data_IF_796245929728
#
_entry.id   IF_796245929728
#
_cell.length_a   1.000
_cell.length_b   1.000
_cell.length_c   1.000
_cell.angle_alpha   90.00
_cell.angle_beta   90.00
_cell.angle_gamma   90.00
#
_symmetry.space_group_name_H-M   'P 1'
#
loop_
_entity.id
_entity.type
_entity.pdbx_description
1 polymer ?
#
# COMPACT_ATOMS: atom_id res chain seq x y z
N UNK A 1 -20.70 20.49 -12.67
CA UNK A 1 -19.71 19.19 -12.22
C UNK A 1 -18.23 20.26 -12.52
N UNK A 2 -18.22 20.73 -13.18
CA UNK A 2 -16.90 21.12 -13.24
C UNK A 2 -16.41 22.72 -11.74
N UNK A 3 -17.24 22.57 -10.86
CA UNK A 3 -16.94 23.12 -9.82
C UNK A 3 -16.51 22.26 -8.38
N UNK A 4 -16.41 21.34 -8.18
CA UNK A 4 -16.28 20.40 -7.42
C UNK A 4 -15.24 19.39 -7.31
N UNK A 5 -14.30 19.88 -7.97
CA UNK A 5 -12.84 19.14 -8.61
C UNK A 5 -11.97 19.70 -7.41
N UNK A 6 -10.82 18.68 -6.84
CA UNK A 6 -10.06 18.61 -5.55
C UNK A 6 -8.86 19.39 -6.27
N UNK A 7 -8.23 20.88 -5.03
CA UNK A 7 -7.41 21.45 -5.69
C UNK A 7 -5.64 20.60 -5.82
N UNK A 8 -5.84 19.09 -5.62
CA UNK A 8 -5.00 18.52 -5.75
C UNK A 8 -5.37 16.92 -5.90
N UNK A 9 -4.55 16.33 -7.13
CA UNK A 9 -4.96 15.12 -7.36
C UNK A 9 -3.26 14.25 -7.24
N UNK A 10 -3.62 13.28 -6.21
CA UNK A 10 -2.16 12.39 -6.07
C UNK A 10 -2.64 11.31 -6.69
N UNK A 11 -1.60 11.40 -8.44
CA UNK A 11 -1.61 9.86 -8.75
C UNK A 11 -0.84 8.69 -8.08
N UNK A 12 -1.54 8.00 -7.74
CA UNK A 12 -0.52 7.10 -6.47
C UNK A 12 0.52 5.97 -7.15
N UNK A 13 1.65 5.54 -6.94
CA UNK A 13 2.60 5.06 -7.23
C UNK A 13 2.84 3.92 -6.27
N UNK A 14 3.86 2.99 -6.66
CA UNK A 14 4.47 1.75 -5.50
C UNK A 14 4.70 2.54 -4.57
N UNK A 15 5.54 2.84 -4.53
CA UNK A 15 6.32 4.02 -3.31
C UNK A 15 5.92 5.47 -2.94
N UNK A 16 4.65 5.63 -3.72
CA UNK A 16 4.02 7.52 -3.30
C UNK A 16 3.37 8.05 -4.25
N UNK A 17 3.31 9.17 -4.67
CA UNK A 17 2.47 9.56 -5.70
C UNK A 17 3.19 10.85 -6.77
N UNK A 18 3.08 11.17 -7.91
CA UNK A 18 2.71 11.95 -8.52
C UNK A 18 1.76 13.58 -7.94
N UNK A 19 1.80 14.38 -7.74
CA UNK A 19 1.27 15.34 -7.53
C UNK A 19 1.32 16.43 -8.45
N UNK A 20 -0.31 16.25 -8.67
CA UNK A 20 0.19 17.36 -9.63
C UNK A 20 -1.60 18.33 -8.95
N UNK A 21 -1.46 19.15 -9.20
CA UNK A 21 -2.44 21.10 -9.07
C UNK A 21 -3.04 20.88 -9.97
N UNK A 22 -4.69 20.79 -10.06
CA UNK A 22 -6.21 20.91 -10.95
C UNK A 22 -6.06 22.04 -11.20
N UNK A 23 -6.22 22.62 -12.42
CA UNK A 23 -6.75 24.05 -12.94
C UNK A 23 -8.02 23.41 -13.37
N UNK A 24 -9.18 24.40 -13.04
CA UNK A 24 -10.85 24.63 -13.60
C UNK A 24 -10.81 25.65 -14.47
N UNK A 25 -10.02 26.61 -14.05
CA UNK A 25 -10.53 28.15 -15.01
C UNK A 25 -10.40 28.27 -16.20
N UNK A 26 -9.95 27.46 -16.90
CA UNK A 26 -9.75 27.42 -18.94
C UNK A 26 -11.05 27.45 -19.15
N UNK A 27 -10.95 28.66 -19.64
CA UNK A 27 -12.55 28.78 -20.57
C UNK A 27 -13.26 27.75 -21.58
N UNK A 28 -12.35 26.80 -22.00
CA UNK A 28 -12.86 25.67 -22.38
C UNK A 28 -13.48 24.41 -21.27
N UNK A 29 -14.07 24.75 -20.33
CA UNK A 29 -14.28 23.58 -19.31
C UNK A 29 -13.07 22.41 -19.38
N UNK A 30 -11.90 22.90 -19.54
CA UNK A 30 -10.98 21.35 -19.72
C UNK A 30 -10.30 21.48 -18.23
N UNK A 31 -10.25 19.98 -17.99
CA UNK A 31 -9.38 20.06 -16.66
C UNK A 31 -7.45 20.03 -17.01
N UNK A 32 -7.26 20.26 -16.32
CA UNK A 32 -5.89 20.72 -16.92
C UNK A 32 -4.66 20.22 -15.11
N UNK A 33 -3.79 19.30 -15.06
CA UNK A 33 -2.87 18.75 -14.46
C UNK A 33 -1.90 19.00 -14.43
N UNK A 34 -1.22 20.16 -13.85
CA UNK A 34 -0.05 20.35 -13.48
C UNK A 34 0.94 19.86 -12.53
N UNK A 35 1.65 19.10 -12.93
CA UNK A 35 2.14 18.51 -11.89
C UNK A 35 3.68 19.34 -11.26
N UNK A 36 3.12 19.13 -10.32
CA UNK A 36 4.31 19.85 -9.11
C UNK A 36 5.29 19.33 -8.17
N UNK A 37 5.60 17.74 -8.21
CA UNK A 37 6.01 17.06 -7.46
C UNK A 37 5.88 15.45 -7.65
N UNK A 38 6.87 14.84 -6.90
CA UNK A 38 6.79 13.23 -6.67
C UNK A 38 7.39 13.43 -5.30
N UNK A 39 6.41 12.48 -4.86
CA UNK A 39 6.51 11.83 -3.48
C UNK A 39 6.87 10.78 -3.14
N UNK A 40 7.75 10.64 -2.37
CA UNK A 40 8.34 9.08 -2.21
C UNK A 40 7.65 8.96 -0.17
N UNK A 41 7.15 8.02 -0.37
CA UNK A 41 6.68 7.14 1.46
C UNK A 41 7.36 6.75 2.10
N UNK A 42 8.45 5.96 1.29
CA UNK A 42 9.17 5.53 2.34
C UNK A 42 10.71 6.29 2.44
N UNK A 43 10.70 7.65 2.02
CA UNK A 43 11.93 8.34 2.41
C UNK A 43 11.14 9.45 3.51
N UNK A 44 10.34 9.58 3.42
CA UNK A 44 9.27 10.88 3.54
C UNK A 44 10.24 12.18 2.86
N UNK A 45 10.39 11.81 1.28
CA UNK A 45 10.71 13.28 0.72
C UNK A 45 9.88 13.33 -0.49
N UNK A 46 9.49 14.47 -0.24
CA UNK A 46 9.09 15.11 -1.37
C UNK A 46 10.12 16.17 -2.78
N UNK A 47 9.73 16.03 -4.05
CA UNK A 47 10.76 16.05 -5.19
C UNK A 47 9.92 17.14 -5.85
N UNK A 48 10.05 18.50 -5.97
CA UNK A 48 9.30 19.59 -6.79
C UNK A 48 9.40 19.01 -7.74
N UNK A 49 8.76 19.53 -9.15
CA UNK A 49 8.60 19.04 -10.35
C UNK A 49 9.60 20.32 -11.29
N UNK A 50 10.76 19.70 -11.75
CA UNK A 50 11.53 21.14 -12.44
C UNK A 50 12.25 22.01 -11.62
N UNK A 51 12.50 23.19 -11.73
CA UNK A 51 12.95 24.04 -11.03
C UNK A 51 11.93 25.05 -10.30
N UNK A 52 11.00 24.32 -10.12
CA UNK A 52 9.52 25.03 -9.15
C UNK A 52 9.76 24.65 -7.87
N UNK A 53 9.84 26.08 -7.15
CA UNK A 53 9.36 26.46 -5.83
C UNK A 53 7.88 25.66 -5.33
N UNK A 54 7.86 24.83 -3.74
CA UNK A 54 6.47 24.56 -3.86
C UNK A 54 5.66 25.89 -2.71
N UNK A 55 4.94 26.01 -2.93
CA UNK A 55 3.94 27.05 -1.95
C UNK A 55 4.11 25.89 -0.38
N UNK A 56 3.77 26.67 0.54
CA UNK A 56 3.30 26.78 1.83
C UNK A 56 1.88 26.16 1.54
N UNK A 57 1.12 26.18 1.19
CA UNK A 57 -0.09 25.25 0.33
C UNK A 57 -0.03 24.03 -0.24
N UNK A 58 0.78 24.30 -0.90
CA UNK A 58 1.56 22.85 -1.88
C UNK A 58 2.11 21.64 -0.42
N UNK A 59 3.17 22.32 0.34
CA UNK A 59 3.55 21.11 1.38
C UNK A 59 2.70 21.19 2.17
N UNK A 60 1.77 21.68 2.92
CA UNK A 60 0.84 21.13 3.72
C UNK A 60 0.13 19.92 3.59
N UNK A 61 -0.66 21.04 2.34
CA UNK A 61 -1.54 19.35 1.39
C UNK A 61 -0.89 18.08 0.93
N UNK A 62 0.22 18.18 0.40
CA UNK A 62 1.39 17.07 0.17
C UNK A 62 1.76 15.98 1.44
N UNK A 63 1.80 16.44 2.41
CA UNK A 63 1.89 16.38 3.70
C UNK A 63 0.92 15.54 4.61
N UNK A 64 -0.23 16.31 4.34
CA UNK A 64 -1.71 15.56 5.08
C UNK A 64 -1.98 14.60 4.13
N UNK A 65 -1.87 14.49 3.18
CA UNK A 65 -2.09 13.22 1.98
C UNK A 65 -0.97 12.17 2.14
N UNK A 66 0.54 12.26 2.61
CA UNK A 66 1.31 11.28 2.99
C UNK A 66 0.65 10.76 4.20
N UNK A 67 0.29 11.47 5.41
CA UNK A 67 -0.10 11.11 6.44
C UNK A 67 -1.18 9.71 6.51
N UNK A 68 -2.33 10.74 5.91
CA UNK A 68 -3.98 10.08 5.46
C UNK A 68 -2.94 8.66 4.69
N UNK A 69 -2.39 8.59 3.87
CA UNK A 69 -1.86 7.29 2.89
C UNK A 69 -1.15 6.25 3.55
N UNK A 70 -0.01 6.74 4.75
CA UNK A 70 0.67 5.68 5.18
C UNK A 70 -0.48 5.47 6.43
N UNK A 71 -1.32 5.95 6.88
CA UNK A 71 -2.45 5.03 8.08
C UNK A 71 -2.83 4.46 7.09
N UNK A 72 -3.59 4.71 5.64
CA UNK A 72 -4.49 3.49 4.64
C UNK A 72 -3.25 2.60 4.62
N UNK A 73 -2.23 2.69 4.39
CA UNK A 73 -1.33 1.51 3.99
C UNK A 73 -1.36 0.46 5.41
N UNK A 74 -0.93 1.08 6.69
CA UNK A 74 -0.93 0.25 8.25
C UNK A 74 -2.42 -0.54 7.90
N UNK A 75 -3.59 0.22 7.68
CA UNK A 75 -4.61 -0.75 8.04
C UNK A 75 -4.56 -1.88 6.90
N UNK A 76 -4.11 -1.38 5.57
CA UNK A 76 -4.52 -2.39 4.71
C UNK A 76 -3.02 -3.80 4.81
N UNK A 77 -2.47 -3.28 5.36
CA UNK A 77 -0.82 -4.25 6.06
C UNK A 77 -1.48 -5.51 6.83
N UNK A 78 -2.21 -4.59 8.08
CA UNK A 78 -2.36 -5.71 8.52
C UNK A 78 -4.01 -6.73 8.34
N UNK A 79 -4.93 -6.61 7.53
CA UNK A 79 -6.36 -6.95 6.80
C UNK A 79 -5.50 -7.43 5.73
N UNK A 80 -4.30 -7.69 5.12
CA UNK A 80 -3.83 -8.76 4.44
C UNK A 80 -2.72 -10.41 5.30
N UNK A 81 -2.39 -9.64 6.15
CA UNK A 81 -2.23 -10.73 7.27
C UNK A 81 -3.43 -11.46 7.80
N UNK A 82 -4.56 -10.70 7.72
CA UNK A 82 -5.78 -11.49 7.84
C UNK A 82 -6.34 -13.00 7.22
N UNK A 83 -5.91 -12.17 5.95
CA UNK A 83 -6.31 -12.62 4.43
C UNK A 83 -5.12 -13.95 4.43
N UNK A 84 -4.38 -13.50 4.61
CA UNK A 84 -3.28 -14.74 4.74
C UNK A 84 -3.61 -16.19 5.78
N UNK A 85 -4.18 -15.75 6.69
CA UNK A 85 -4.62 -16.57 7.78
C UNK A 85 -6.02 -17.23 6.86
N UNK A 86 -6.62 -16.45 6.68
CA UNK A 86 -7.79 -17.03 5.39
C UNK A 86 -7.96 -17.70 4.63
N UNK A 87 -6.62 -17.46 3.88
CA UNK A 87 -6.12 -18.18 2.65
C UNK A 87 -5.61 -19.68 2.83
N UNK A 88 -5.06 -19.69 4.20
CA UNK A 88 -4.62 -20.87 4.33
C UNK A 88 -5.11 -21.59 4.98
N UNK A 89 -6.48 -21.59 5.80
CA UNK A 89 -7.85 -21.87 5.98
C UNK A 89 -8.17 -22.62 5.00
N UNK A 90 -8.74 -21.84 4.20
CA UNK A 90 -9.18 -22.33 2.90
C UNK A 90 -8.56 -23.10 1.99
N UNK A 91 -7.33 -22.94 1.59
CA UNK A 91 -6.20 -23.83 1.74
C UNK A 91 -6.49 -25.58 2.53
N UNK A 92 -6.42 -25.22 3.68
CA UNK A 92 -6.78 -26.51 4.44
C UNK A 92 -8.07 -27.56 3.66
N UNK A 93 -8.76 -27.09 4.06
CA UNK A 93 -10.00 -27.29 3.83
C UNK A 93 -10.77 -27.99 2.55
N UNK A 94 -9.76 -27.24 1.50
CA UNK A 94 -9.67 -27.78 -0.04
C UNK A 94 -8.93 -28.94 -0.66
N UNK A 95 -7.46 -28.83 0.25
CA UNK A 95 -7.19 -30.31 0.19
C UNK A 95 -7.70 -31.31 0.62
N UNK A 96 -8.26 -31.04 2.09
CA UNK A 96 -9.44 -32.03 2.72
C UNK A 96 -10.57 -32.95 2.04
N UNK A 97 -10.71 -31.72 1.24
CA UNK A 97 -12.36 -32.32 0.79
C UNK A 97 -12.56 -32.03 -0.89
N UNK A 98 -11.22 -30.90 -1.22
CA UNK A 98 -11.66 -31.20 -3.23
C UNK A 98 -10.63 -31.46 -3.94
N UNK A 99 -9.26 -31.44 -3.48
CA UNK A 99 -7.69 -31.67 -3.69
C UNK A 99 -7.89 -33.21 -4.43
N UNK A 100 -7.19 -33.44 -5.58
CA UNK A 100 -7.13 -34.20 -6.00
C UNK A 100 -5.46 -34.97 -6.00
N UNK A 101 -4.77 -36.15 -6.08
CA UNK A 101 -3.27 -36.51 -5.74
C UNK A 101 -2.54 -35.80 -6.51
N UNK A 102 -2.73 -35.82 -7.54
CA UNK A 102 -2.16 -35.12 -8.31
C UNK A 102 -1.83 -33.59 -8.33
N UNK A 103 -2.70 -33.10 -7.84
CA UNK A 103 -3.06 -31.02 -7.23
C UNK A 103 -1.98 -31.75 -5.80
N UNK A 104 -2.16 -32.24 -4.91
CA UNK A 104 -1.45 -32.19 -3.83
C UNK A 104 -0.21 -32.50 -4.10
N UNK A 105 0.25 -33.57 -4.47
CA UNK A 105 1.75 -33.64 -5.20
C UNK A 105 2.49 -32.31 -5.22
N UNK A 106 1.83 -31.90 -6.55
CA UNK A 106 2.44 -30.50 -7.12
C UNK A 106 2.49 -29.56 -6.10
N UNK A 107 1.79 -29.32 -5.00
CA UNK A 107 2.23 -28.24 -4.09
C UNK A 107 2.03 -28.24 -2.76
N UNK A 108 2.00 -29.31 -2.16
CA UNK A 108 2.44 -29.58 -0.74
C UNK A 108 4.11 -29.62 -0.15
N UNK A 109 5.05 -29.97 -0.86
CA UNK A 109 6.48 -29.33 -0.49
C UNK A 109 6.56 -27.97 -0.15
N UNK A 110 5.83 -27.06 -1.76
CA UNK A 110 6.04 -25.62 -1.38
C UNK A 110 5.43 -24.72 -0.10
N UNK A 111 3.97 -25.69 0.17
CA UNK A 111 3.17 -25.35 1.00
C UNK A 111 3.86 -25.26 2.42
N UNK A 112 4.07 -26.74 2.63
CA UNK A 112 5.07 -27.01 3.98
C UNK A 112 6.09 -26.17 3.68
N UNK A 113 7.12 -26.04 3.22
CA UNK A 113 8.14 -25.28 3.47
C UNK A 113 7.93 -23.84 3.89
N UNK A 114 6.80 -23.13 2.89
CA UNK A 114 6.27 -21.41 3.49
C UNK A 114 5.70 -21.57 4.70
N UNK A 115 4.63 -22.88 5.16
CA UNK A 115 4.14 -22.76 6.58
C UNK A 115 5.38 -22.71 7.45
N UNK A 116 6.66 -23.20 7.03
CA UNK A 116 7.63 -23.62 8.31
C UNK A 116 8.40 -22.74 8.23
N UNK A 117 9.20 -22.04 7.39
CA UNK A 117 9.42 -20.35 7.72
C UNK A 117 8.46 -19.30 8.54
N UNK A 118 7.53 -19.01 8.22
CA UNK A 118 6.46 -18.56 8.44
C UNK A 118 6.13 -18.37 10.13
N UNK A 119 6.33 -19.85 10.84
CA UNK A 119 6.00 -20.56 11.83
C UNK A 119 7.55 -20.10 12.88
N UNK A 120 8.27 -20.45 12.02
CA UNK A 120 9.79 -20.20 12.64
C UNK A 120 10.43 -18.67 12.91
N UNK A 121 9.96 -17.91 12.21
CA UNK A 121 10.12 -16.46 12.30
C UNK A 121 8.85 -16.25 13.27
N UNK A 122 7.51 -16.48 12.89
CA UNK A 122 6.37 -16.11 14.08
C UNK A 122 6.76 -16.31 15.89
N UNK A 123 7.42 -17.71 16.05
CA UNK A 123 8.16 -18.72 17.12
C UNK A 123 8.70 -17.52 18.09
N UNK A 124 9.80 -17.19 16.77
CA UNK A 124 11.14 -16.37 17.62
C UNK A 124 10.94 -14.87 17.55
N UNK A 125 9.98 -14.28 16.95
CA UNK A 125 9.35 -13.23 17.75
C UNK A 125 8.48 -13.30 18.71
N UNK A 126 7.57 -13.92 18.93
CA UNK A 126 7.09 -14.33 20.34
C UNK A 126 7.98 -14.73 21.45
N UNK A 127 8.91 -15.40 21.38
CA UNK A 127 9.65 -15.91 22.32
C UNK A 127 10.47 -14.66 22.61
N UNK A 128 10.78 -13.60 21.43
CA UNK A 128 11.48 -11.50 22.21
C UNK A 128 10.82 -10.86 22.78
N UNK A 129 9.25 -11.19 22.95
CA UNK A 129 8.32 -10.73 23.38
C UNK A 129 8.33 -11.05 25.24
N UNK A 130 9.36 -12.12 25.19
CA UNK A 130 8.56 -12.53 27.02
C UNK A 130 9.54 -12.17 27.75
N UNK A 131 9.24 -11.40 28.67
CA UNK A 131 9.97 -10.58 29.55
C UNK A 131 11.35 -11.76 30.39
N UNK A 132 12.64 -11.24 29.92
CA UNK A 132 13.33 -12.28 30.34
C UNK A 132 13.53 -12.30 31.80
N UNK A 133 13.67 -13.79 32.25
CA UNK A 133 13.69 -14.37 33.33
C UNK A 133 14.82 -13.56 34.15
#
# INVERSE_FOLDING_TARGET
MADDLPEYYFRVRENGATVFRVDTENRQRRIDMDQIAVVNLNRDDIKPHGDRTLSAADLAAIRAWMDERKALLAMRDIDDIHRAVDTLNLTTQWAQTRASEAQLEAVTDDLLMAMHDLRSVLVRKKAERLPKK
#
